data_IF_235372260952
#
_entry.id   IF_235372260952
#
_cell.length_a   1.000
_cell.length_b   1.000
_cell.length_c   1.000
_cell.angle_alpha   90.00
_cell.angle_beta   90.00
_cell.angle_gamma   90.00
#
_symmetry.space_group_name_H-M   'P 1'
#
loop_
_entity.id
_entity.type
_entity.pdbx_description
1 polymer ?
#
# COMPACT_ATOMS: atom_id res chain seq x y z
N UNK A 1 42.39 -4.45 63.48
CA UNK A 1 41.71 -3.29 64.23
C UNK A 1 42.54 -2.20 63.90
N UNK A 2 41.35 -0.91 64.12
CA UNK A 2 42.24 0.02 64.79
C UNK A 2 43.75 0.44 64.97
N UNK A 3 44.90 1.80 64.66
CA UNK A 3 44.06 3.36 64.73
C UNK A 3 45.65 3.76 64.31
N UNK A 4 46.19 4.40 62.88
CA UNK A 4 45.85 5.66 62.46
C UNK A 4 46.24 7.05 63.43
N UNK A 5 46.71 8.50 62.64
CA UNK A 5 47.02 9.53 63.22
C UNK A 5 48.77 9.79 63.61
N UNK A 6 49.44 10.71 63.63
CA UNK A 6 49.61 12.16 62.98
C UNK A 6 50.48 12.55 63.68
N UNK A 7 51.30 14.17 62.90
CA UNK A 7 51.67 14.80 63.51
C UNK A 7 53.14 15.67 63.92
N UNK A 8 54.20 15.93 63.73
CA UNK A 8 54.32 17.26 62.73
C UNK A 8 55.76 18.32 63.59
N UNK A 9 56.81 18.95 63.16
CA UNK A 9 57.26 20.02 63.24
C UNK A 9 59.02 19.84 62.32
N UNK A 10 59.65 20.44 61.55
CA UNK A 10 59.59 21.90 61.72
C UNK A 10 60.68 22.22 62.99
N UNK A 11 61.76 23.21 63.18
CA UNK A 11 62.58 23.86 61.74
C UNK A 11 64.01 23.53 62.76
N UNK A 12 65.07 24.31 61.93
CA UNK A 12 65.58 24.99 60.64
C UNK A 12 67.45 24.89 59.91
N UNK A 13 67.55 24.93 59.09
CA UNK A 13 68.97 25.76 58.80
C UNK A 13 70.08 25.82 59.48
N UNK A 14 71.13 25.23 58.80
CA UNK A 14 72.95 25.84 58.24
C UNK A 14 73.13 25.48 56.64
N UNK A 15 73.88 26.06 56.18
CA UNK A 15 74.47 26.32 54.59
C UNK A 15 75.94 26.14 54.57
N UNK A 16 76.19 26.77 53.22
CA UNK A 16 77.54 26.90 53.05
C UNK A 16 77.82 25.95 51.98
N UNK A 17 77.78 26.10 50.47
CA UNK A 17 78.56 24.76 49.48
C UNK A 17 79.64 24.39 49.44
N UNK A 18 80.15 22.96 48.68
CA UNK A 18 80.56 22.93 47.37
C UNK A 18 80.46 22.30 46.62
N UNK A 19 80.96 23.02 45.24
CA UNK A 19 80.44 22.26 44.11
C UNK A 19 80.28 20.71 43.80
N UNK A 20 79.06 20.46 43.23
CA UNK A 20 79.48 19.13 42.48
C UNK A 20 78.70 19.78 40.73
N UNK A 21 79.79 18.51 39.80
CA UNK A 21 79.17 18.87 38.80
C UNK A 21 77.98 18.57 38.07
N UNK A 22 76.95 19.40 37.94
CA UNK A 22 75.66 19.00 36.92
C UNK A 22 76.01 18.52 35.39
N UNK A 23 75.80 17.54 35.31
CA UNK A 23 75.42 16.88 34.02
C UNK A 23 74.77 17.24 32.75
N UNK A 24 75.59 17.95 32.14
CA UNK A 24 75.24 18.68 31.22
C UNK A 24 74.66 17.73 29.84
N UNK A 25 75.07 16.55 29.84
CA UNK A 25 74.36 15.47 28.62
C UNK A 25 73.13 15.17 28.74
N UNK A 26 72.13 15.58 29.85
CA UNK A 26 70.83 15.28 30.30
C UNK A 26 70.10 16.49 28.73
N UNK A 27 70.46 18.09 28.69
CA UNK A 27 70.20 18.73 28.39
C UNK A 27 70.05 18.98 26.95
N UNK A 28 70.72 17.84 26.01
CA UNK A 28 70.41 17.64 24.77
C UNK A 28 69.45 17.31 24.05
N UNK A 29 68.43 17.81 24.39
CA UNK A 29 66.70 17.79 23.71
C UNK A 29 66.83 17.51 22.05
N UNK A 30 66.99 16.39 21.68
CA UNK A 30 67.01 16.24 20.71
C UNK A 30 65.60 16.98 19.86
N UNK A 31 65.59 17.58 19.14
CA UNK A 31 63.96 18.04 18.32
C UNK A 31 63.28 16.58 18.17
N UNK A 32 62.19 16.28 18.91
CA UNK A 32 61.18 14.95 18.48
C UNK A 32 61.27 14.38 16.79
N UNK A 33 62.23 13.60 16.77
CA UNK A 33 62.08 13.50 15.01
C UNK A 33 60.93 12.78 14.69
N UNK A 34 60.21 13.48 14.48
CA UNK A 34 58.96 12.62 13.91
C UNK A 34 58.67 11.96 12.89
N UNK A 35 58.76 10.90 12.56
CA UNK A 35 59.28 9.85 11.45
C UNK A 35 58.66 10.16 9.95
N UNK A 36 58.92 9.82 9.60
CA UNK A 36 58.23 10.49 7.76
C UNK A 36 56.96 10.43 7.51
N UNK A 37 55.66 11.24 8.00
CA UNK A 37 54.70 11.66 8.26
C UNK A 37 54.46 12.97 7.40
N UNK A 38 54.27 12.57 6.24
CA UNK A 38 53.91 14.37 4.97
C UNK A 38 52.76 14.75 5.86
N UNK A 39 52.78 15.98 6.50
CA UNK A 39 52.51 16.89 6.90
C UNK A 39 51.75 18.01 5.90
N UNK A 40 50.66 17.89 6.21
CA UNK A 40 49.29 18.44 5.15
C UNK A 40 48.79 19.70 5.68
N UNK A 41 48.79 20.86 4.73
CA UNK A 41 48.09 22.18 4.55
C UNK A 41 46.61 21.61 3.64
N UNK A 42 45.77 22.79 4.28
CA UNK A 42 44.68 22.68 3.27
C UNK A 42 44.08 24.28 3.61
N UNK A 43 43.57 24.80 2.28
CA UNK A 43 43.42 26.49 1.91
C UNK A 43 41.68 25.94 1.83
N UNK A 44 40.61 26.75 2.77
CA UNK A 44 39.63 26.84 2.69
C UNK A 44 39.01 27.97 2.50
N UNK A 45 38.12 27.94 1.86
CA UNK A 45 37.42 29.14 0.83
C UNK A 45 36.12 29.61 1.73
N UNK A 46 35.53 30.13 1.11
CA UNK A 46 33.41 30.39 1.01
C UNK A 46 33.21 29.60 0.18
N UNK A 47 33.60 29.23 -0.99
CA UNK A 47 33.26 27.80 -1.70
C UNK A 47 33.71 26.63 -0.75
N UNK A 48 34.79 26.15 -1.18
CA UNK A 48 35.04 24.79 -0.32
C UNK A 48 35.53 24.92 0.93
N UNK A 49 34.68 23.92 1.56
CA UNK A 49 35.36 23.98 3.23
C UNK A 49 34.84 22.56 3.52
N UNK A 50 36.27 21.56 3.94
CA UNK A 50 35.98 20.36 4.71
C UNK A 50 35.24 20.43 6.01
N UNK A 51 34.74 21.39 6.60
CA UNK A 51 33.61 21.77 8.01
C UNK A 51 32.67 21.92 7.60
N UNK A 52 32.00 21.84 6.13
CA UNK A 52 30.63 21.52 5.70
C UNK A 52 30.01 20.57 5.53
N UNK A 53 29.26 19.82 6.64
CA UNK A 53 28.50 18.93 6.29
C UNK A 53 28.23 18.61 4.83
N UNK A 54 28.43 17.19 3.72
CA UNK A 54 28.39 17.26 2.70
C UNK A 54 26.34 16.80 2.63
N UNK A 55 25.95 17.35 1.15
CA UNK A 55 24.40 17.35 1.28
C UNK A 55 23.96 16.04 1.19
N UNK A 56 24.48 14.97 0.77
CA UNK A 56 24.31 13.27 0.76
C UNK A 56 24.50 12.80 2.36
N UNK A 57 25.80 13.34 2.82
CA UNK A 57 25.18 12.64 4.35
C UNK A 57 24.24 13.31 4.88
N UNK A 58 23.44 14.73 5.05
CA UNK A 58 21.92 15.31 5.39
C UNK A 58 21.23 14.24 4.60
N UNK A 59 21.15 14.14 4.11
CA UNK A 59 19.76 13.63 3.27
C UNK A 59 20.18 11.95 3.52
N UNK A 60 20.83 11.54 3.88
CA UNK A 60 20.94 9.94 4.75
C UNK A 60 20.61 10.04 5.71
N UNK A 61 21.07 11.06 6.91
CA UNK A 61 20.89 10.85 7.97
C UNK A 61 19.06 11.40 8.00
N UNK A 62 19.07 12.46 7.25
CA UNK A 62 17.13 12.51 7.07
C UNK A 62 16.17 11.41 7.00
N UNK A 63 16.81 10.27 6.06
CA UNK A 63 16.35 9.82 4.95
C UNK A 63 16.50 8.73 6.25
N UNK A 64 17.13 8.11 6.95
CA UNK A 64 17.06 6.98 8.08
C UNK A 64 16.16 7.98 9.18
N UNK A 65 16.02 8.66 9.62
CA UNK A 65 15.07 9.19 10.37
C UNK A 65 14.04 8.57 9.78
N UNK A 66 13.55 9.58 9.50
CA UNK A 66 12.42 9.60 8.52
C UNK A 66 12.19 7.81 8.19
N UNK A 67 12.53 6.93 7.94
CA UNK A 67 12.13 5.59 7.70
C UNK A 67 12.11 5.07 9.28
N UNK A 68 12.53 5.20 9.86
CA UNK A 68 12.84 5.00 11.44
C UNK A 68 11.46 5.21 12.10
N UNK A 69 11.29 6.30 11.90
CA UNK A 69 9.88 7.02 12.54
C UNK A 69 8.28 6.68 11.22
N UNK A 70 8.68 5.91 10.36
CA UNK A 70 7.59 5.49 9.11
C UNK A 70 6.64 4.56 9.64
N UNK A 71 5.58 4.19 9.73
CA UNK A 71 4.44 3.49 10.20
C UNK A 71 4.75 2.53 8.68
N UNK A 72 5.34 1.72 9.05
CA UNK A 72 5.64 0.63 7.75
C UNK A 72 3.86 -0.04 7.31
N UNK A 73 3.16 -0.04 8.03
CA UNK A 73 2.02 -0.51 7.63
C UNK A 73 0.62 0.79 7.26
N UNK A 74 1.18 1.68 7.36
CA UNK A 74 0.27 2.57 6.68
C UNK A 74 0.66 4.00 5.88
N UNK A 75 2.39 3.29 5.71
CA UNK A 75 2.66 4.44 4.34
C UNK A 75 3.20 3.24 3.30
N UNK A 76 1.96 3.79 2.08
CA UNK A 76 2.67 3.08 1.15
C UNK A 76 3.58 2.98 0.02
N UNK A 77 4.86 3.43 0.76
CA UNK A 77 6.30 3.84 -0.31
C UNK A 77 7.13 3.08 0.61
N UNK A 78 7.26 2.60 2.02
CA UNK A 78 8.01 2.65 2.69
C UNK A 78 8.86 0.92 2.53
N UNK A 79 8.36 0.41 1.20
CA UNK A 79 10.01 -0.28 0.42
C UNK A 79 10.39 0.48 -0.49
N UNK A 80 10.00 1.36 -1.15
CA UNK A 80 10.87 2.69 -2.05
C UNK A 80 11.57 3.22 -1.29
N UNK A 81 11.07 3.65 0.13
CA UNK A 81 11.93 4.34 1.34
C UNK A 81 13.30 3.01 1.67
N UNK A 82 12.88 1.94 1.94
CA UNK A 82 14.15 1.64 2.42
C UNK A 82 14.96 1.11 0.83
N UNK A 83 14.53 0.73 -0.44
CA UNK A 83 15.58 0.38 -1.62
C UNK A 83 16.13 2.35 -1.96
N UNK A 84 15.77 3.40 -1.65
CA UNK A 84 16.45 4.46 -1.56
C UNK A 84 17.24 5.01 -0.97
N UNK A 85 17.28 4.57 0.29
CA UNK A 85 17.96 4.31 1.39
C UNK A 85 19.54 3.43 1.05
N UNK A 86 19.04 2.57 0.87
CA UNK A 86 19.86 1.55 -0.03
C UNK A 86 21.17 1.87 -0.86
N UNK A 87 20.36 2.46 -1.89
CA UNK A 87 20.97 3.75 -3.00
C UNK A 87 21.63 4.75 -2.14
N UNK A 88 21.54 5.68 -1.38
CA UNK A 88 22.07 5.97 -1.10
C UNK A 88 22.98 5.88 0.11
N UNK A 89 23.09 4.95 0.94
CA UNK A 89 24.48 4.11 1.73
C UNK A 89 24.87 3.63 0.18
N UNK A 90 24.95 3.28 -0.45
CA UNK A 90 26.04 3.13 -1.80
C UNK A 90 26.79 3.76 -2.40
N UNK A 91 25.81 4.84 -2.74
CA UNK A 91 26.31 6.25 -3.31
C UNK A 91 27.29 7.21 -2.32
N UNK A 92 27.30 6.77 -0.96
CA UNK A 92 28.31 6.99 0.12
C UNK A 92 29.98 6.72 -0.56
N UNK A 93 30.15 5.18 -0.55
CA UNK A 93 31.38 4.14 -0.93
C UNK A 93 31.65 4.13 -0.20
N UNK A 94 31.30 3.74 1.17
CA UNK A 94 32.26 4.11 2.88
C UNK A 94 32.30 2.43 3.37
N UNK A 95 32.71 1.44 3.61
CA UNK A 95 32.95 0.32 3.85
C UNK A 95 32.17 -0.25 5.23
N UNK A 96 32.20 0.87 6.00
CA UNK A 96 31.13 0.66 6.82
C UNK A 96 29.54 0.98 7.31
N UNK A 97 29.51 1.58 5.89
CA UNK A 97 28.13 1.81 5.69
C UNK A 97 27.19 -0.08 5.14
N UNK A 98 27.99 -0.77 4.53
CA UNK A 98 27.47 -2.18 4.58
C UNK A 98 27.04 -2.78 5.45
N UNK A 99 27.23 -2.49 6.75
CA UNK A 99 26.37 -3.44 7.95
C UNK A 99 24.60 -2.51 7.77
N UNK A 100 24.67 -1.17 7.41
CA UNK A 100 23.61 -0.87 7.16
C UNK A 100 22.67 -1.19 6.11
N UNK A 101 23.11 -1.45 5.39
CA UNK A 101 23.07 -1.83 4.08
C UNK A 101 22.33 -3.41 3.91
N UNK A 102 23.08 -4.15 4.95
CA UNK A 102 22.56 -5.82 4.82
C UNK A 102 21.60 -5.23 5.49
N UNK A 103 21.72 -4.44 6.68
CA UNK A 103 20.09 -4.53 7.74
C UNK A 103 18.86 -3.89 6.98
N UNK A 104 18.82 -2.48 6.09
CA UNK A 104 17.59 -2.42 5.07
C UNK A 104 17.63 -4.15 4.32
N UNK A 105 18.26 -4.24 3.56
CA UNK A 105 17.85 -5.48 3.19
C UNK A 105 17.22 -6.46 3.50
N UNK A 106 17.88 -6.85 5.31
CA UNK A 106 16.82 -7.13 6.13
C UNK A 106 15.19 -6.81 6.25
N UNK A 107 15.13 -5.48 6.57
CA UNK A 107 13.84 -4.72 6.51
C UNK A 107 12.88 -5.12 5.08
N UNK A 108 13.56 -5.04 4.29
CA UNK A 108 13.01 -5.55 3.27
C UNK A 108 12.64 -6.87 2.73
N UNK A 109 13.15 -7.83 3.32
CA UNK A 109 12.71 -9.21 3.37
C UNK A 109 11.44 -9.60 3.91
N UNK A 110 11.68 -8.93 5.75
CA UNK A 110 10.99 -8.88 6.88
C UNK A 110 9.47 -8.03 6.71
N UNK A 111 9.36 -6.68 6.15
CA UNK A 111 8.21 -6.42 5.46
C UNK A 111 7.43 -6.88 4.51
N UNK A 112 8.40 -7.24 3.33
CA UNK A 112 7.62 -8.51 2.20
C UNK A 112 6.99 -9.64 2.38
N UNK A 113 7.60 -10.15 3.88
CA UNK A 113 6.85 -11.19 4.55
C UNK A 113 5.48 -11.35 5.26
N UNK A 114 5.66 -9.58 5.75
CA UNK A 114 4.38 -9.14 6.96
C UNK A 114 3.38 -8.78 5.81
N UNK A 115 3.77 -7.85 4.82
CA UNK A 115 2.67 -7.65 4.16
C UNK A 115 1.69 -8.81 3.19
N UNK A 116 2.25 -10.18 3.44
CA UNK A 116 2.17 -11.23 2.43
C UNK A 116 0.77 -11.70 3.91
N UNK A 117 1.83 -12.05 5.18
CA UNK A 117 0.35 -12.21 6.61
C UNK A 117 -0.72 -11.43 6.70
N UNK A 118 -0.56 -10.02 6.41
CA UNK A 118 -1.60 -8.94 6.74
C UNK A 118 -2.42 -8.95 5.40
N UNK A 119 -2.18 -9.67 4.33
CA UNK A 119 -3.04 -9.44 3.15
C UNK A 119 -3.73 -10.46 3.94
N UNK A 120 -2.98 -11.50 4.28
CA UNK A 120 -4.08 -12.93 4.63
C UNK A 120 -5.30 -12.68 5.81
N UNK A 121 -4.69 -12.05 6.67
CA UNK A 121 -5.52 -11.37 8.01
C UNK A 121 -6.59 -10.80 7.44
N UNK A 122 -6.05 -9.48 6.19
CA UNK A 122 -7.18 -8.84 5.78
C UNK A 122 -8.08 -9.11 5.23
N UNK A 123 -8.05 -10.77 4.21
CA UNK A 123 -8.35 -11.41 4.11
C UNK A 123 -9.87 -12.36 4.46
N UNK A 124 -9.09 -12.81 5.78
CA UNK A 124 -10.13 -13.70 6.94
C UNK A 124 -10.84 -12.37 7.02
N UNK A 125 -10.49 -11.11 7.99
CA UNK A 125 -11.48 -10.19 8.78
C UNK A 125 -12.48 -9.61 7.49
N UNK A 126 -12.39 -9.93 6.40
CA UNK A 126 -13.18 -9.17 5.32
C UNK A 126 -14.56 -10.28 5.19
N UNK A 127 -14.06 -11.56 4.90
CA UNK A 127 -14.94 -12.87 4.71
C UNK A 127 -15.91 -12.88 6.11
N UNK A 128 -15.47 -12.34 7.39
CA UNK A 128 -16.13 -12.29 8.22
C UNK A 128 -17.07 -11.47 8.30
N UNK A 129 -16.73 -9.98 8.13
CA UNK A 129 -17.37 -9.04 7.85
C UNK A 129 -18.51 -9.20 6.95
N UNK A 130 -18.15 -9.75 6.13
CA UNK A 130 -19.27 -9.96 4.89
C UNK A 130 -20.23 -10.47 5.24
N UNK A 131 -19.64 -11.77 6.29
CA UNK A 131 -20.34 -12.79 6.65
C UNK A 131 -22.05 -12.55 7.71
N UNK A 132 -21.41 -11.27 8.30
CA UNK A 132 -21.91 -10.38 9.25
C UNK A 132 -22.83 -9.55 8.62
N UNK A 133 -22.57 -8.59 7.96
CA UNK A 133 -22.83 -7.58 6.93
C UNK A 133 -24.38 -8.37 6.02
N UNK A 134 -23.75 -9.10 5.52
CA UNK A 134 -25.24 -10.08 4.85
C UNK A 134 -25.84 -10.93 5.72
N UNK A 135 -25.56 -11.35 7.24
CA UNK A 135 -27.07 -11.79 7.65
C UNK A 135 -27.94 -10.99 8.47
N UNK A 136 -27.38 -9.73 9.10
CA UNK A 136 -27.66 -8.59 9.60
C UNK A 136 -28.94 -7.73 8.41
N UNK A 137 -28.06 -8.16 6.81
CA UNK A 137 -29.03 -7.39 5.91
C UNK A 137 -30.34 -7.73 5.36
N UNK A 138 -29.95 -9.16 5.40
CA UNK A 138 -31.00 -10.32 5.15
C UNK A 138 -31.82 -10.23 6.34
N UNK A 139 -32.04 -10.40 7.87
CA UNK A 139 -32.18 -10.27 8.64
C UNK A 139 -33.87 -9.07 8.83
N UNK A 140 -32.79 -7.73 8.60
CA UNK A 140 -33.68 -6.55 8.52
C UNK A 140 -34.87 -6.34 7.67
N UNK A 141 -33.87 -7.10 6.33
CA UNK A 141 -34.96 -6.66 4.57
C UNK A 141 -36.11 -7.67 4.41
N UNK A 142 -35.77 -8.99 5.38
CA UNK A 142 -37.03 -9.87 5.91
C UNK A 142 -37.88 -9.00 6.47
N UNK A 143 -37.54 -8.27 7.73
CA UNK A 143 -38.36 -8.09 8.78
C UNK A 143 -39.36 -6.73 7.83
N UNK A 144 -38.71 -6.01 7.41
CA UNK A 144 -38.83 -4.93 6.74
C UNK A 144 -40.12 -5.36 5.32
N UNK A 145 -40.23 -6.29 4.87
CA UNK A 145 -41.19 -6.61 3.52
C UNK A 145 -41.93 -7.30 4.08
N UNK A 146 -42.38 -8.09 6.04
CA UNK A 146 -43.14 -8.37 6.46
C UNK A 146 -43.88 -7.32 6.96
N UNK A 147 -43.37 -6.37 8.03
CA UNK A 147 -43.95 -5.00 7.68
C UNK A 147 -44.45 -4.21 6.63
N UNK A 148 -43.63 -4.43 5.45
CA UNK A 148 -44.65 -4.00 4.36
C UNK A 148 -46.01 -4.44 3.87
N UNK A 149 -45.86 -5.75 3.99
CA UNK A 149 -47.08 -6.64 3.75
C UNK A 149 -48.53 -6.33 4.90
N UNK A 150 -47.73 -6.31 6.14
CA UNK A 150 -48.71 -6.19 7.29
C UNK A 150 -49.25 -4.35 6.96
N UNK A 151 -48.59 -3.32 6.68
CA UNK A 151 -49.14 -2.11 6.36
C UNK A 151 -49.76 -1.84 5.07
N UNK A 152 -49.75 -2.64 4.21
CA UNK A 152 -50.65 -2.12 2.88
C UNK A 152 -51.57 -2.78 3.07
N UNK A 153 -52.51 -1.88 2.95
CA UNK A 153 -54.57 -2.46 2.65
C UNK A 153 -54.22 -3.83 1.66
N UNK A 154 -55.51 -4.71 2.05
CA UNK A 154 -55.90 -5.73 2.04
C UNK A 154 -56.18 -5.09 0.00
N UNK A 155 -56.94 -4.43 0.24
CA UNK A 155 -57.79 -3.43 -1.14
C UNK A 155 -56.76 -3.44 -1.87
N UNK A 156 -55.56 -2.99 -1.93
CA UNK A 156 -54.32 -2.88 -2.23
C UNK A 156 -53.70 -3.85 -2.94
N UNK A 157 -53.72 -4.84 -2.01
CA UNK A 157 -53.12 -6.18 -2.79
C UNK A 157 -53.66 -6.93 -3.75
N UNK A 158 -55.08 -6.99 -3.33
CA UNK A 158 -56.17 -7.34 -4.30
C UNK A 158 -55.81 -6.62 -5.68
N UNK A 159 -56.02 -5.13 -6.06
CA UNK A 159 -55.74 -4.15 -7.08
C UNK A 159 -54.30 -4.95 -7.98
N UNK A 160 -53.52 -5.47 -6.59
CA UNK A 160 -51.73 -5.59 -7.36
C UNK A 160 -51.87 -6.57 -8.03
N UNK A 161 -52.46 -7.50 -7.60
CA UNK A 161 -53.31 -9.13 -8.10
C UNK A 161 -53.85 -8.86 -9.18
N UNK A 162 -54.78 -8.02 -9.27
CA UNK A 162 -55.98 -7.90 -10.78
C UNK A 162 -54.94 -7.02 -11.94
N UNK A 163 -54.27 -6.03 -11.56
CA UNK A 163 -53.52 -5.79 -12.33
C UNK A 163 -52.12 -6.53 -12.69
N UNK A 164 -51.84 -7.77 -12.35
CA UNK A 164 -50.90 -8.56 -12.89
C UNK A 164 -51.83 -9.75 -13.41
N UNK A 165 -52.64 -9.92 -12.89
CA UNK A 165 -53.26 -10.66 -13.92
C UNK A 165 -54.21 -10.39 -15.29
N UNK A 166 -54.40 -8.76 -15.28
CA UNK A 166 -54.40 -8.30 -16.32
C UNK A 166 -53.29 -7.89 -17.84
N UNK A 167 -52.21 -7.67 -16.99
CA UNK A 167 -50.73 -7.93 -17.91
C UNK A 167 -50.84 -9.68 -18.32
N UNK A 168 -50.79 -10.46 -17.47
CA UNK A 168 -51.12 -12.18 -17.85
C UNK A 168 -51.86 -12.15 -19.10
N UNK A 169 -53.06 -11.44 -18.66
CA UNK A 169 -53.80 -12.21 -19.63
C UNK A 169 -53.64 -11.30 -21.42
N UNK A 170 -53.50 -10.22 -21.14
CA UNK A 170 -52.72 -8.95 -22.39
C UNK A 170 -51.39 -9.70 -22.97
N UNK A 171 -50.32 -10.58 -21.96
CA UNK A 171 -49.43 -11.02 -22.89
C UNK A 171 -49.86 -12.40 -23.27
N UNK A 172 -50.29 -13.39 -22.94
CA UNK A 172 -50.85 -14.31 -23.45
C UNK A 172 -51.67 -14.24 -24.50
N UNK A 173 -53.02 -13.45 -24.22
CA UNK A 173 -53.52 -12.89 -26.15
C UNK A 173 -52.23 -12.03 -27.04
N UNK A 174 -51.22 -11.66 -26.54
CA UNK A 174 -50.32 -11.45 -27.29
C UNK A 174 -49.64 -12.66 -27.95
N UNK A 175 -48.80 -13.77 -27.01
CA UNK A 175 -48.52 -14.89 -27.53
C UNK A 175 -49.41 -15.74 -28.57
N UNK A 176 -50.58 -15.71 -28.04
CA UNK A 176 -51.52 -16.32 -28.99
C UNK A 176 -51.73 -16.14 -30.39
N UNK A 177 -51.39 -14.32 -30.17
CA UNK A 177 -52.18 -13.92 -31.84
C UNK A 177 -50.81 -14.13 -32.33
N UNK A 178 -49.30 -13.78 -31.80
CA UNK A 178 -48.04 -14.32 -32.37
C UNK A 178 -48.04 -15.85 -33.54
N UNK A 179 -48.44 -16.58 -32.44
CA UNK A 179 -48.13 -18.03 -33.22
C UNK A 179 -49.80 -18.01 -33.69
N UNK A 180 -50.55 -17.35 -34.13
CA UNK A 180 -51.89 -17.38 -35.18
C UNK A 180 -51.35 -16.65 -36.28
N UNK A 181 -50.26 -15.88 -36.78
CA UNK A 181 -49.70 -15.11 -37.54
C UNK A 181 -48.83 -16.32 -37.96
N UNK A 182 -48.01 -16.46 -37.10
CA UNK A 182 -46.98 -18.02 -37.92
C UNK A 182 -47.37 -18.64 -38.23
N UNK A 183 -48.54 -19.40 -37.57
CA UNK A 183 -49.38 -20.31 -38.68
C UNK A 183 -50.12 -20.04 -39.76
N UNK A 184 -50.74 -19.08 -39.68
CA UNK A 184 -51.15 -18.32 -41.37
C UNK A 184 -50.09 -18.23 -42.34
N UNK A 185 -48.59 -17.47 -41.86
CA UNK A 185 -48.13 -17.40 -42.76
C UNK A 185 -47.43 -18.14 -43.47
N UNK A 186 -46.96 -19.33 -42.81
CA UNK A 186 -46.56 -20.64 -42.82
C UNK A 186 -47.86 -21.51 -43.68
N UNK A 187 -48.97 -21.69 -43.42
CA UNK A 187 -49.93 -22.13 -44.15
C UNK A 187 -49.97 -21.35 -45.50
N UNK A 188 -49.83 -20.21 -45.57
CA UNK A 188 -49.73 -19.56 -46.95
C UNK A 188 -48.89 -20.38 -47.70
N UNK A 189 -47.78 -20.97 -47.82
CA UNK A 189 -46.68 -21.58 -48.28
C UNK A 189 -46.42 -23.11 -48.01
N UNK A 190 -46.49 -23.59 -47.41
CA UNK A 190 -46.96 -25.44 -46.43
C UNK A 190 -48.01 -25.56 -47.23
N UNK A 191 -48.02 -26.10 -47.82
CA UNK A 191 -49.69 -26.56 -48.25
C UNK A 191 -49.85 -27.94 -47.31
N UNK A 192 -49.13 -28.34 -46.48
CA UNK A 192 -49.54 -29.72 -45.44
C UNK A 192 -49.36 -29.04 -44.18
N UNK A 193 -50.99 -28.73 -43.60
CA UNK A 193 -51.52 -28.53 -42.52
C UNK A 193 -50.52 -29.30 -41.19
N UNK A 194 -50.07 -30.11 -41.50
CA UNK A 194 -49.71 -31.29 -40.52
C UNK A 194 -47.85 -30.96 -40.13
N UNK A 195 -47.44 -30.56 -41.22
CA UNK A 195 -46.01 -30.28 -41.67
C UNK A 195 -46.12 -28.83 -41.13
N UNK A 196 -46.84 -28.18 -41.03
CA UNK A 196 -46.94 -26.55 -40.15
C UNK A 196 -47.53 -26.67 -38.59
N UNK A 197 -48.09 -27.82 -38.55
CA UNK A 197 -48.17 -27.81 -36.56
C UNK A 197 -47.12 -28.34 -35.98
N UNK A 198 -46.18 -29.22 -36.49
CA UNK A 198 -44.91 -29.79 -36.55
C UNK A 198 -43.67 -28.85 -36.53
N UNK A 199 -43.76 -27.68 -37.10
CA UNK A 199 -42.65 -27.00 -37.27
C UNK A 199 -43.21 -25.86 -36.34
N UNK A 200 -44.06 -25.86 -35.82
CA UNK A 200 -44.60 -24.97 -34.54
C UNK A 200 -44.59 -25.63 -33.88
N UNK A 201 -44.90 -27.00 -33.22
CA UNK A 201 -44.14 -27.35 -32.26
C UNK A 201 -42.98 -27.51 -31.78
N UNK A 202 -41.78 -28.09 -33.09
CA UNK A 202 -40.41 -28.21 -32.43
C UNK A 202 -39.77 -27.04 -32.21
N UNK A 203 -40.11 -25.95 -32.08
CA UNK A 203 -39.57 -24.84 -32.26
C UNK A 203 -38.67 -24.91 -30.70
N UNK A 204 -37.46 -25.52 -30.66
CA UNK A 204 -36.43 -25.37 -29.59
C UNK A 204 -35.63 -24.10 -28.91
N UNK A 205 -35.38 -24.07 -27.98
CA UNK A 205 -34.54 -22.87 -27.72
C UNK A 205 -33.27 -23.41 -26.38
N UNK A 206 -32.11 -22.90 -27.20
CA UNK A 206 -30.99 -22.99 -25.98
C UNK A 206 -30.38 -21.73 -25.17
N UNK A 207 -29.83 -21.73 -24.45
CA UNK A 207 -29.15 -20.88 -23.93
C UNK A 207 -27.98 -20.41 -23.98
N UNK A 208 -26.62 -19.33 -23.52
CA UNK A 208 -25.24 -19.52 -23.53
C UNK A 208 -24.82 -18.31 -23.04
N UNK A 209 -24.27 -18.90 -21.63
CA UNK A 209 -23.90 -17.57 -20.82
C UNK A 209 -22.78 -16.77 -21.90
N UNK A 210 -22.24 -15.74 -22.05
CA UNK A 210 -21.44 -15.14 -22.97
C UNK A 210 -20.69 -13.64 -22.24
N UNK A 211 -19.41 -13.72 -21.18
CA UNK A 211 -19.19 -12.82 -20.97
C UNK A 211 -18.60 -11.47 -21.58
N UNK A 212 -18.37 -11.60 -23.37
CA UNK A 212 -18.28 -11.21 -24.05
C UNK A 212 -19.49 -10.29 -24.97
N UNK A 213 -19.93 -11.11 -25.12
CA UNK A 213 -21.34 -10.94 -25.84
C UNK A 213 -21.28 -11.10 -27.26
N UNK A 214 -19.92 -11.77 -27.32
CA UNK A 214 -19.53 -12.06 -28.93
C UNK A 214 -20.28 -13.75 -29.52
N UNK A 215 -21.92 -12.98 -29.36
CA UNK A 215 -22.56 -14.61 -29.99
C UNK A 215 -22.16 -15.29 -31.27
N UNK A 216 -21.64 -16.53 -31.52
CA UNK A 216 -21.35 -17.12 -32.39
C UNK A 216 -22.15 -17.07 -33.45
N UNK A 217 -22.23 -17.15 -34.72
CA UNK A 217 -23.20 -17.52 -35.39
C UNK A 217 -23.91 -18.84 -35.54
N UNK A 218 -23.77 -19.54 -34.81
CA UNK A 218 -24.07 -20.98 -34.49
C UNK A 218 -23.54 -21.67 -33.54
N UNK A 219 -24.26 -22.23 -32.92
CA UNK A 219 -24.76 -23.34 -31.87
C UNK A 219 -24.47 -24.61 -32.48
N UNK A 220 -23.74 -25.40 -32.63
CA UNK A 220 -24.10 -26.59 -33.52
C UNK A 220 -25.30 -25.74 -34.80
N UNK A 221 -25.88 -26.66 -34.75
CA UNK A 221 -27.35 -26.68 -35.63
C UNK A 221 -28.30 -24.95 -34.88
N UNK A 222 -28.15 -24.61 -33.69
CA UNK A 222 -29.09 -23.29 -33.64
C UNK A 222 -28.26 -22.45 -33.79
N UNK A 223 -29.17 -21.32 -34.53
CA UNK A 223 -29.59 -20.31 -35.02
C UNK A 223 -29.51 -18.94 -33.85
N UNK A 224 -28.62 -17.96 -33.31
CA UNK A 224 -28.96 -16.81 -32.09
C UNK A 224 -30.27 -15.98 -32.45
N UNK A 225 -31.03 -15.63 -32.01
CA UNK A 225 -32.54 -14.94 -32.70
C UNK A 225 -31.70 -13.47 -31.81
N UNK A 226 -32.64 -12.37 -32.91
CA UNK A 226 -32.08 -10.96 -32.76
C UNK A 226 -32.56 -10.72 -31.18
N UNK A 227 -32.28 -10.83 -29.91
CA UNK A 227 -32.96 -10.37 -28.67
C UNK A 227 -31.58 -9.94 -27.55
N UNK A 228 -31.59 -8.99 -27.29
CA UNK A 228 -30.83 -8.31 -25.85
C UNK A 228 -30.59 -8.54 -25.14
N UNK A 229 -30.35 -9.92 -24.59
CA UNK A 229 -30.14 -10.45 -23.40
C UNK A 229 -28.70 -9.68 -22.71
N UNK A 230 -27.93 -9.18 -21.75
CA UNK A 230 -26.88 -8.14 -21.60
C UNK A 230 -25.55 -8.88 -21.10
N UNK A 231 -26.05 -10.37 -21.11
CA UNK A 231 -24.51 -10.99 -20.96
C UNK A 231 -25.22 -12.51 -21.20
N UNK A 232 -25.40 -12.55 -22.01
CA UNK A 232 -25.74 -13.74 -22.43
C UNK A 232 -25.82 -13.89 -24.42
N UNK A 233 -26.09 -15.48 -24.95
CA UNK A 233 -27.03 -15.71 -26.44
C UNK A 233 -27.96 -16.47 -25.86
N UNK A 234 -29.43 -16.73 -26.80
CA UNK A 234 -30.12 -17.16 -27.28
C UNK A 234 -29.93 -17.59 -28.67
N UNK A 235 -30.39 -18.86 -28.66
CA UNK A 235 -30.32 -19.82 -30.54
C UNK A 235 -31.65 -20.83 -30.05
N UNK A 236 -31.79 -21.11 -31.54
CA UNK A 236 -32.96 -21.50 -31.74
C UNK A 236 -32.91 -22.70 -32.99
N UNK A 237 -33.47 -23.79 -32.89
CA UNK A 237 -32.80 -25.02 -33.82
C UNK A 237 -33.62 -24.82 -35.14
N UNK A 238 -32.99 -23.75 -35.94
CA UNK A 238 -33.81 -23.26 -37.02
C UNK A 238 -32.87 -24.42 -38.22
N UNK A 239 -31.85 -24.77 -37.86
CA UNK A 239 -31.56 -24.91 -39.05
C UNK A 239 -32.73 -26.89 -39.24
N UNK A 240 -32.91 -27.68 -37.97
CA UNK A 240 -33.73 -28.71 -38.00
C UNK A 240 -35.10 -28.26 -38.75
N UNK A 241 -35.75 -27.29 -38.43
CA UNK A 241 -37.11 -26.99 -38.62
C UNK A 241 -36.76 -26.59 -39.79
N UNK A 242 -35.60 -25.92 -41.02
CA UNK A 242 -35.87 -25.73 -42.37
C UNK A 242 -35.56 -27.69 -43.45
N UNK A 243 -34.33 -28.50 -42.38
CA UNK A 243 -34.22 -29.63 -43.50
C UNK A 243 -35.20 -30.45 -43.53
N UNK A 244 -36.36 -30.32 -42.82
CA UNK A 244 -37.50 -31.19 -43.09
C UNK A 244 -38.44 -30.39 -44.42
N UNK A 245 -38.30 -29.18 -44.57
CA UNK A 245 -39.25 -28.68 -45.39
C UNK A 245 -38.73 -28.58 -46.73
N UNK A 246 -39.21 -28.80 -48.27
CA UNK A 246 -38.93 -28.78 -49.57
C UNK A 246 -38.07 -27.76 -49.72
N UNK A 247 -36.43 -27.94 -50.52
CA UNK A 247 -35.65 -26.84 -50.83
C UNK A 247 -36.50 -25.47 -51.16
N UNK A 248 -37.32 -25.54 -52.44
CA UNK A 248 -38.22 -24.56 -52.85
C UNK A 248 -38.90 -23.59 -51.76
N UNK A 249 -39.46 -23.92 -50.67
CA UNK A 249 -40.20 -23.09 -49.84
C UNK A 249 -39.28 -22.59 -48.82
N UNK A 250 -38.08 -22.93 -48.39
CA UNK A 250 -37.26 -22.80 -47.58
C UNK A 250 -36.51 -21.59 -47.26
N UNK A 251 -36.49 -20.89 -48.09
CA UNK A 251 -35.92 -19.48 -47.42
C UNK A 251 -37.49 -18.59 -47.75
N UNK A 252 -38.70 -18.77 -47.91
CA UNK A 252 -39.73 -18.24 -47.41
C UNK A 252 -40.07 -18.46 -45.93
N UNK A 253 -40.01 -19.94 -45.69
CA UNK A 253 -40.07 -20.34 -44.24
C UNK A 253 -39.04 -20.06 -43.31
N UNK A 254 -37.46 -19.38 -43.67
CA UNK A 254 -36.74 -18.48 -43.20
C UNK A 254 -36.79 -17.68 -42.74
N UNK A 255 -37.60 -16.63 -43.56
CA UNK A 255 -37.89 -15.35 -43.51
C UNK A 255 -39.17 -14.98 -42.32
N UNK A 256 -40.14 -15.56 -42.37
CA UNK A 256 -41.26 -16.26 -41.42
C UNK A 256 -40.64 -16.44 -39.96
N UNK A 257 -40.16 -17.70 -39.45
CA UNK A 257 -39.50 -18.16 -38.79
C UNK A 257 -38.74 -16.72 -37.78
N UNK A 258 -37.61 -16.40 -38.95
CA UNK A 258 -36.86 -14.92 -38.61
C UNK A 258 -38.03 -13.97 -37.72
N UNK A 259 -38.82 -13.54 -38.13
CA UNK A 259 -40.00 -12.65 -38.25
C UNK A 259 -40.62 -12.60 -36.92
N UNK A 260 -41.05 -14.32 -36.19
CA UNK A 260 -41.89 -14.43 -35.11
C UNK A 260 -41.34 -15.29 -34.03
N UNK A 261 -40.07 -15.85 -34.67
CA UNK A 261 -39.63 -16.83 -33.17
C UNK A 261 -39.20 -15.71 -32.02
N UNK A 262 -38.32 -14.93 -32.45
CA UNK A 262 -38.06 -13.83 -31.34
C UNK A 262 -39.07 -13.24 -30.44
N UNK A 263 -39.77 -12.81 -31.00
CA UNK A 263 -41.10 -11.99 -30.21
C UNK A 263 -41.78 -13.36 -29.30
N UNK A 264 -41.88 -14.40 -30.30
CA UNK A 264 -42.66 -15.95 -28.97
C UNK A 264 -41.60 -16.52 -28.08
N UNK A 265 -40.45 -16.28 -28.02
CA UNK A 265 -39.37 -16.21 -27.09
C UNK A 265 -39.40 -15.50 -26.07
N UNK A 266 -39.74 -13.71 -26.76
CA UNK A 266 -39.75 -12.92 -25.56
C UNK A 266 -40.38 -12.39 -24.84
N UNK A 267 -41.89 -12.69 -25.26
CA UNK A 267 -43.26 -12.84 -24.60
C UNK A 267 -42.89 -14.28 -23.75
N UNK A 268 -42.99 -15.49 -24.01
CA UNK A 268 -42.67 -16.77 -23.12
C UNK A 268 -42.35 -16.17 -22.06
N UNK A 269 -40.90 -15.74 -22.68
CA UNK A 269 -40.09 -14.96 -20.95
C UNK A 269 -40.98 -14.37 -19.84
N UNK A 270 -41.30 -13.09 -20.69
CA UNK A 270 -41.79 -12.46 -20.05
C UNK A 270 -42.96 -12.66 -19.20
N UNK A 271 -43.69 -13.86 -19.37
CA UNK A 271 -44.89 -14.12 -18.60
C UNK A 271 -44.25 -15.33 -17.40
N UNK A 272 -43.17 -16.30 -18.02
CA UNK A 272 -43.07 -17.59 -17.22
C UNK A 272 -41.65 -17.75 -16.93
N UNK A 273 -40.89 -16.30 -17.09
CA UNK A 273 -39.12 -16.70 -16.97
C UNK A 273 -38.19 -17.50 -18.00
N UNK A 274 -37.42 -18.32 -17.63
CA UNK A 274 -36.72 -19.76 -18.10
C UNK A 274 -35.37 -19.70 -17.15
N UNK A 275 -35.64 -20.64 -17.17
CA UNK A 275 -34.73 -21.49 -16.37
C UNK A 275 -33.68 -22.88 -17.06
N UNK A 276 -32.19 -22.52 -17.05
CA UNK A 276 -31.34 -23.18 -17.79
C UNK A 276 -30.75 -24.19 -17.11
N UNK A 277 -31.15 -25.55 -16.98
CA UNK A 277 -30.58 -26.89 -17.21
C UNK A 277 -29.48 -26.94 -16.94
N UNK A 278 -28.67 -26.15 -18.11
CA UNK A 278 -27.06 -26.86 -17.97
C UNK A 278 -26.54 -25.91 -17.03
N UNK A 279 -26.80 -25.09 -16.20
CA UNK A 279 -26.13 -24.08 -15.33
C UNK A 279 -27.25 -24.52 -14.18
N UNK A 280 -28.39 -25.22 -13.80
CA UNK A 280 -29.25 -24.94 -12.98
C UNK A 280 -29.86 -23.51 -12.24
N UNK A 281 -30.21 -23.02 -13.29
CA UNK A 281 -29.94 -21.64 -12.78
C UNK A 281 -31.30 -20.71 -13.45
N UNK A 282 -31.98 -19.99 -12.60
CA UNK A 282 -32.96 -19.11 -13.28
C UNK A 282 -32.16 -18.04 -13.83
N UNK A 283 -32.72 -17.68 -15.15
CA UNK A 283 -31.81 -16.73 -15.91
C UNK A 283 -32.74 -15.70 -16.43
N UNK A 284 -33.62 -15.78 -16.51
CA UNK A 284 -34.71 -14.75 -16.44
C UNK A 284 -35.89 -14.85 -15.12
N UNK A 285 -35.21 -13.99 -14.35
CA UNK A 285 -35.66 -13.98 -12.97
C UNK A 285 -36.86 -13.30 -12.85
N UNK A 286 -36.92 -12.08 -13.38
CA UNK A 286 -38.17 -11.35 -13.29
C UNK A 286 -39.22 -11.61 -14.65
N UNK A 287 -40.31 -12.13 -14.21
CA UNK A 287 -41.67 -12.70 -14.54
C UNK A 287 -42.94 -12.48 -14.19
N UNK A 288 -43.87 -12.61 -15.21
CA UNK A 288 -44.99 -12.00 -14.38
C UNK A 288 -45.60 -13.09 -13.47
N UNK A 289 -45.83 -14.34 -14.07
CA UNK A 289 -46.37 -15.71 -13.18
C UNK A 289 -45.64 -15.50 -11.82
N UNK A 290 -44.43 -15.35 -11.43
CA UNK A 290 -43.34 -14.93 -10.18
C UNK A 290 -44.39 -13.30 -9.28
N UNK A 291 -44.65 -12.43 -10.11
CA UNK A 291 -44.93 -11.42 -9.32
C UNK A 291 -46.35 -11.84 -9.15
N UNK A 292 -46.84 -12.84 -9.59
CA UNK A 292 -48.29 -13.02 -9.53
C UNK A 292 -48.55 -14.05 -7.92
N UNK A 293 -47.28 -15.40 -7.82
CA UNK A 293 -46.68 -15.78 -7.04
C UNK A 293 -46.42 -14.93 -5.54
N UNK A 294 -45.94 -14.01 -6.07
CA UNK A 294 -45.51 -13.00 -4.64
C UNK A 294 -46.33 -12.24 -4.53
N UNK A 295 -47.38 -11.78 -4.91
CA UNK A 295 -48.20 -11.42 -4.68
C UNK A 295 -49.84 -11.63 -3.90
N UNK A 296 -49.67 -13.16 -4.45
CA UNK A 296 -50.79 -13.95 -3.86
C UNK A 296 -49.98 -14.06 -2.62
N UNK A 297 -48.87 -14.55 -2.39
CA UNK A 297 -48.52 -14.95 -1.14
C UNK A 297 -48.33 -13.97 -0.31
N UNK A 298 -48.10 -12.58 -0.41
CA UNK A 298 -47.98 -11.42 0.06
C UNK A 298 -49.86 -11.03 0.95
N UNK A 299 -50.87 -11.50 -0.16
CA UNK A 299 -52.22 -11.54 0.29
C UNK A 299 -52.52 -12.62 1.38
N UNK A 300 -51.76 -13.85 1.46
CA UNK A 300 -52.26 -15.00 2.35
C UNK A 300 -51.43 -14.63 3.80
N UNK A 301 -50.16 -13.80 4.13
CA UNK A 301 -49.48 -13.22 4.67
C UNK A 301 -50.60 -12.58 5.15
N UNK A 302 -51.00 -11.43 5.08
CA UNK A 302 -52.14 -10.37 5.07
C UNK A 302 -53.05 -10.59 5.59
N UNK A 303 -53.80 -11.95 5.05
CA UNK A 303 -54.95 -12.16 5.78
C UNK A 303 -54.51 -13.10 7.05
N UNK A 304 -53.83 -13.81 7.31
CA UNK A 304 -53.25 -14.55 8.51
C UNK A 304 -53.34 -14.11 9.67
N UNK A 305 -52.44 -12.87 9.67
CA UNK A 305 -52.42 -11.64 10.55
C UNK A 305 -53.93 -10.79 10.76
N UNK A 306 -54.98 -11.13 9.97
CA UNK A 306 -55.98 -9.94 10.64
C UNK A 306 -57.04 -11.04 11.16
N UNK A 307 -56.63 -12.79 11.14
CA UNK A 307 -57.49 -13.44 11.54
C UNK A 307 -56.50 -14.26 13.43
N UNK A 308 -55.86 -13.67 13.74
CA UNK A 308 -54.72 -13.42 14.90
C UNK A 308 -54.98 -12.75 15.78
N UNK A 309 -55.89 -11.08 15.44
CA UNK A 309 -56.43 -10.54 16.07
C UNK A 309 -55.27 -9.58 17.03
N UNK A 310 -54.56 -9.81 16.95
CA UNK A 310 -52.99 -8.91 17.61
C UNK A 310 -52.03 -8.36 16.21
N UNK A 311 -52.43 -7.69 15.26
CA UNK A 311 -51.97 -7.28 13.92
C UNK A 311 -50.45 -6.01 14.12
N UNK A 312 -51.48 -5.46 15.40
CA UNK A 312 -51.57 -3.57 15.94
C UNK A 312 -49.49 -4.53 16.88
N UNK A 313 -50.13 -5.44 17.61
CA UNK A 313 -49.11 -5.79 18.43
C UNK A 313 -47.74 -6.47 17.68
N UNK A 314 -48.02 -7.41 16.83
CA UNK A 314 -47.01 -8.25 16.08
C UNK A 314 -46.29 -7.24 15.14
N UNK A 315 -46.92 -5.67 14.87
CA UNK A 315 -45.77 -4.59 13.94
C UNK A 315 -45.00 -4.42 14.91
N UNK A 316 -45.69 -3.72 16.08
CA UNK A 316 -44.66 -3.57 17.48
C UNK A 316 -43.56 -4.59 17.74
N UNK A 317 -43.76 -5.51 17.66
CA UNK A 317 -42.51 -6.96 17.94
C UNK A 317 -41.61 -6.42 16.83
N UNK A 318 -42.35 -6.57 15.82
CA UNK A 318 -41.27 -7.01 14.39
C UNK A 318 -40.58 -5.94 14.37
N UNK A 319 -41.35 -3.83 14.71
CA UNK A 319 -39.97 -3.29 14.80
C UNK A 319 -38.75 -2.93 16.10
N UNK A 320 -39.78 -3.09 16.91
CA UNK A 320 -38.36 -3.56 18.22
C UNK A 320 -37.83 -4.40 17.95
N UNK A 321 -37.47 -5.71 17.00
CA UNK A 321 -36.79 -6.90 16.76
C UNK A 321 -36.06 -6.09 15.52
N UNK A 322 -36.57 -5.38 14.63
CA UNK A 322 -35.72 -4.96 13.47
C UNK A 322 -34.28 -3.69 14.58
N UNK A 323 -34.97 -2.81 15.59
CA UNK A 323 -34.04 -1.99 16.11
C UNK A 323 -33.19 -2.45 16.99
N UNK A 324 -33.52 -3.45 17.78
CA UNK A 324 -32.30 -5.17 18.06
C UNK A 324 -31.98 -5.44 17.21
N UNK A 325 -32.07 -6.01 16.23
CA UNK A 325 -30.94 -6.33 14.94
C UNK A 325 -30.10 -4.50 14.31
N UNK A 326 -30.85 -3.87 14.47
CA UNK A 326 -29.95 -2.65 13.81
C UNK A 326 -28.85 -2.49 15.15
N UNK A 327 -28.97 -2.38 16.54
CA UNK A 327 -28.16 -1.91 17.63
C UNK A 327 -26.93 -3.86 17.61
N UNK A 328 -27.24 -4.37 17.39
CA UNK A 328 -26.33 -5.87 17.31
C UNK A 328 -25.71 -5.71 15.71
N UNK A 329 -26.16 -5.18 14.87
CA UNK A 329 -25.60 -5.21 13.65
C UNK A 329 -24.22 -3.94 14.24
N UNK A 330 -24.23 -3.05 14.40
CA UNK A 330 -23.17 -1.58 15.11
C UNK A 330 -22.56 -2.02 16.13
N UNK A 331 -23.18 -2.64 16.80
CA UNK A 331 -21.94 -3.51 17.97
C UNK A 331 -21.45 -4.18 17.75
N UNK A 332 -22.00 -5.75 16.62
CA UNK A 332 -21.04 -6.81 16.13
C UNK A 332 -19.92 -6.34 15.13
N UNK A 333 -19.80 -5.49 14.50
CA UNK A 333 -18.88 -4.80 13.60
C UNK A 333 -18.42 -3.50 13.74
N UNK A 334 -16.73 -3.86 14.15
CA UNK A 334 -16.33 -2.88 14.42
C UNK A 334 -15.54 -1.81 13.37
N UNK A 335 -16.56 -0.63 13.19
CA UNK A 335 -16.68 0.49 12.15
C UNK A 335 -15.18 1.02 12.21
N UNK A 336 -14.26 1.14 12.73
CA UNK A 336 -12.88 1.53 13.27
C UNK A 336 -11.82 0.47 12.44
N UNK A 337 -12.37 -0.31 11.55
CA UNK A 337 -11.64 -1.47 10.92
C UNK A 337 -12.05 -0.86 9.49
N UNK A 338 -13.02 -0.45 9.24
CA UNK A 338 -13.54 -0.54 7.88
C UNK A 338 -13.32 1.19 7.55
N UNK A 339 -13.31 0.67 6.06
CA UNK A 339 -13.63 1.86 4.88
C UNK A 339 -14.86 2.47 4.69
N UNK A 340 -15.49 3.51 4.27
CA UNK A 340 -16.80 3.62 3.74
C UNK A 340 -17.58 3.03 2.83
N UNK A 341 -16.92 2.09 1.94
CA UNK A 341 -17.14 1.15 1.52
C UNK A 341 -17.11 -0.55 2.24
N UNK A 342 -17.28 -0.32 3.54
CA UNK A 342 -17.28 -1.66 4.21
C UNK A 342 -15.93 -2.52 4.09
N UNK A 343 -14.99 -1.91 3.68
CA UNK A 343 -13.88 -2.66 3.50
C UNK A 343 -13.08 -2.42 4.44
N UNK A 344 -12.08 -3.74 5.09
CA UNK A 344 -11.21 -3.60 5.98
C UNK A 344 -9.71 -2.61 5.91
N UNK A 345 -9.50 -1.74 6.21
CA UNK A 345 -8.73 -0.64 6.33
C UNK A 345 -7.28 -1.07 6.81
N UNK A 346 -6.77 -1.43 6.04
CA UNK A 346 -5.59 -1.67 6.85
C UNK A 346 -4.44 -0.69 7.32
N UNK A 347 -4.96 0.35 6.92
CA UNK A 347 -4.21 1.76 7.36
C UNK A 347 -4.18 2.49 8.83
N UNK A 348 -5.73 1.69 9.11
CA UNK A 348 -6.65 2.22 10.46
C UNK A 348 -5.54 1.85 11.52
N UNK A 349 -5.79 3.01 12.94
CA UNK A 349 -4.83 2.59 14.18
C UNK A 349 -5.98 1.25 14.70
N UNK A 350 -7.20 1.60 14.47
CA UNK A 350 -7.46 0.02 14.95
C UNK A 350 -7.49 -1.52 14.34
N UNK A 351 -6.81 -1.15 12.85
CA UNK A 351 -6.37 -2.63 12.04
C UNK A 351 -4.81 -2.95 13.19
N UNK A 352 -3.96 -1.69 13.46
CA UNK A 352 -2.93 -1.99 14.02
C UNK A 352 -3.00 -2.03 15.33
N UNK A 353 -3.94 -1.56 16.03
CA UNK A 353 -4.24 -2.43 17.04
C UNK A 353 -4.86 -3.72 17.14
N UNK A 354 -5.28 -3.96 16.44
CA UNK A 354 -5.80 -5.63 15.74
C UNK A 354 -4.18 -6.37 15.57
N UNK A 355 -3.64 -5.74 15.72
CA UNK A 355 -1.99 -6.57 14.81
C UNK A 355 -1.05 -6.66 16.09
N UNK A 356 -1.45 -5.70 16.97
CA UNK A 356 -0.52 -5.66 18.16
C UNK A 356 -0.34 -6.58 18.56
N UNK A 357 -1.39 -7.94 19.57
CA UNK A 357 -0.49 -9.21 19.66
C UNK A 357 -0.21 -9.45 18.91
N UNK A 358 0.08 -10.04 17.38
CA UNK A 358 0.81 -10.65 17.01
C UNK A 358 2.22 -10.06 16.67
N UNK A 359 2.27 -8.55 16.56
CA UNK A 359 3.58 -8.27 16.65
C UNK A 359 4.35 -8.81 18.14
N UNK A 360 3.74 -8.79 19.45
CA UNK A 360 4.16 -8.77 20.55
C UNK A 360 4.75 -10.42 20.93
N UNK A 361 3.46 -11.10 20.00
CA UNK A 361 3.92 -12.67 20.07
C UNK A 361 5.26 -13.43 18.49
N UNK A 362 5.79 -12.28 18.04
CA UNK A 362 6.61 -12.53 17.55
C UNK A 362 6.78 -13.04 16.06
N UNK A 363 5.22 -13.12 15.59
CA UNK A 363 4.71 -13.53 14.30
C UNK A 363 4.69 -12.62 13.15
N UNK A 364 4.68 -11.74 13.16
CA UNK A 364 4.83 -10.37 12.42
C UNK A 364 6.02 -9.65 13.08
N UNK A 365 6.46 -9.22 12.50
CA UNK A 365 8.22 -8.74 13.32
C UNK A 365 8.42 -7.41 12.69
N UNK A 366 8.70 -6.16 13.59
CA UNK A 366 8.81 -4.58 13.12
C UNK A 366 10.06 -5.01 12.29
N UNK A 367 9.67 -4.41 10.67
CA UNK A 367 10.78 -4.13 9.87
C UNK A 367 12.49 -3.51 10.30
N UNK A 368 12.07 -2.52 10.80
CA UNK A 368 12.90 -1.60 11.01
C UNK A 368 13.98 -1.76 12.42
N UNK A 369 13.27 -3.02 13.24
CA UNK A 369 14.15 -2.76 14.57
C UNK A 369 15.84 -2.81 14.45
N UNK A 370 16.14 -3.39 13.29
CA UNK A 370 17.32 -4.04 13.38
C UNK A 370 18.47 -2.97 12.83
N UNK A 371 17.49 -2.20 11.96
CA UNK A 371 18.58 -1.12 11.29
C UNK A 371 18.34 0.05 12.32
N UNK A 372 17.09 0.16 13.15
CA UNK A 372 17.09 1.80 13.79
C UNK A 372 18.22 0.74 15.28
N UNK A 373 18.23 -0.42 15.76
CA UNK A 373 19.29 -0.70 16.41
C UNK A 373 21.16 -0.26 16.32
N UNK A 374 21.10 -0.30 14.99
CA UNK A 374 22.33 0.06 14.04
C UNK A 374 22.44 1.73 13.87
N UNK A 375 21.40 1.98 13.59
CA UNK A 375 21.44 3.49 14.05
C UNK A 375 21.70 4.34 14.79
N UNK A 376 21.40 3.53 16.16
CA UNK A 376 21.52 4.42 17.16
C UNK A 376 23.08 3.97 18.12
N UNK A 377 23.81 2.75 17.09
CA UNK A 377 24.91 2.41 17.96
C UNK A 377 25.93 3.59 17.50
N UNK A 378 26.36 3.87 18.95
CA UNK A 378 27.53 4.72 19.14
C UNK A 378 28.67 4.53 18.17
N UNK A 379 29.28 3.08 18.37
CA UNK A 379 30.40 2.95 18.18
C UNK A 379 30.47 2.66 16.65
N UNK A 380 29.70 2.18 16.03
CA UNK A 380 29.58 1.94 14.24
C UNK A 380 29.08 3.47 13.98
N UNK A 381 27.98 4.57 14.55
CA UNK A 381 28.20 5.55 13.75
C UNK A 381 29.70 6.61 13.91
N UNK A 382 30.29 6.50 14.94
CA UNK A 382 31.87 6.33 15.31
C UNK A 382 32.58 6.35 14.16
N UNK A 383 32.76 4.74 13.66
CA UNK A 383 33.64 4.34 12.36
C UNK A 383 33.10 5.01 11.08
N UNK A 384 31.91 5.14 11.11
CA UNK A 384 31.63 5.59 9.80
C UNK A 384 31.71 6.81 9.77
N UNK A 385 31.47 7.77 10.53
CA UNK A 385 32.35 9.41 10.52
C UNK A 385 33.47 9.00 10.35
N UNK A 386 34.09 8.57 11.35
CA UNK A 386 35.36 8.55 11.03
C UNK A 386 36.04 7.98 9.30
N UNK A 387 35.50 7.33 8.77
CA UNK A 387 35.59 6.86 7.75
C UNK A 387 35.17 8.06 6.19
N UNK A 388 34.00 8.02 6.53
CA UNK A 388 33.05 9.74 6.17
C UNK A 388 34.19 11.35 5.99
N UNK A 389 34.68 11.37 7.05
CA UNK A 389 35.76 11.79 7.36
C UNK A 389 36.82 12.22 6.96
N UNK A 390 37.38 10.68 6.56
CA UNK A 390 38.55 10.72 5.26
C UNK A 390 38.31 11.01 3.82
N UNK A 391 36.87 10.24 3.52
CA UNK A 391 36.76 10.55 2.23
C UNK A 391 36.39 11.83 1.97
N UNK A 392 36.22 13.01 2.48
CA UNK A 392 36.10 14.46 2.51
C UNK A 392 37.43 14.66 2.86
N UNK A 393 38.42 14.20 2.78
CA UNK A 393 39.82 14.75 3.12
C UNK A 393 40.70 14.14 2.06
N UNK A 394 40.31 12.59 1.04
CA UNK A 394 40.93 12.23 0.07
C UNK A 394 40.35 13.01 -1.44
N UNK A 395 39.12 13.65 -1.34
CA UNK A 395 38.29 14.05 -2.05
C UNK A 395 38.47 15.84 -2.63
N UNK A 396 39.08 16.13 -1.45
CA UNK A 396 39.41 17.68 -1.16
C UNK A 396 39.92 18.19 -2.51
N UNK A 397 39.79 19.90 -3.01
CA UNK A 397 40.28 19.87 -4.28
C UNK A 397 41.97 19.96 -3.79
N UNK A 398 42.83 19.39 -4.76
CA UNK A 398 44.12 19.59 -4.90
C UNK A 398 45.19 20.83 -4.83
N UNK A 399 44.74 21.34 -5.61
CA UNK A 399 44.75 22.69 -5.87
C UNK A 399 44.62 24.19 -4.32
N UNK A 400 43.53 23.54 -3.63
CA UNK A 400 43.71 23.80 -2.66
C UNK A 400 44.55 23.29 -0.79
N UNK A 401 45.43 22.19 -1.36
CA UNK A 401 46.42 21.57 -0.54
C UNK A 401 47.49 21.48 -1.01
N UNK A 402 48.38 21.61 -0.09
CA UNK A 402 49.66 21.37 0.03
C UNK A 402 50.17 20.54 1.45
N UNK A 403 51.84 20.55 0.54
CA UNK A 403 52.63 19.28 1.45
C UNK A 403 53.57 20.42 2.81
N UNK A 404 53.49 20.51 3.80
CA UNK A 404 54.63 20.85 4.96
C UNK A 404 56.22 19.65 4.61
N UNK A 405 57.30 20.22 4.31
CA UNK A 405 58.02 19.77 4.67
C UNK A 405 58.54 19.10 5.94
N UNK A 406 59.78 18.28 6.48
CA UNK A 406 60.02 17.59 7.89
C UNK A 406 60.16 18.81 8.73
N UNK A 407 61.09 19.83 7.98
CA UNK A 407 61.62 20.81 8.97
C UNK A 407 60.44 22.24 8.87
N UNK A 408 59.11 21.80 9.08
CA UNK A 408 57.89 23.35 9.02
C UNK A 408 57.72 23.88 7.55
N UNK A 409 58.48 23.95 6.73
CA UNK A 409 58.34 24.78 6.02
C UNK A 409 57.56 23.94 4.46
N UNK A 410 56.63 25.18 3.84
CA UNK A 410 55.77 25.02 2.82
C UNK A 410 55.61 25.69 1.76
N UNK A 411 54.58 25.93 0.95
CA UNK A 411 54.50 26.69 -0.36
C UNK A 411 53.00 27.32 -0.26
N UNK A 412 52.80 27.90 -0.39
CA UNK A 412 51.20 27.97 -0.48
C UNK A 412 51.03 28.21 -1.91
N UNK A 413 49.66 27.32 -2.78
CA UNK A 413 49.85 27.63 -3.97
C UNK A 413 48.59 29.32 -3.97
N UNK A 414 48.61 29.70 -4.77
CA UNK A 414 48.22 31.19 -5.19
C UNK A 414 46.72 31.22 -5.01
N UNK A 415 46.28 31.76 -3.79
CA UNK A 415 45.21 31.99 -3.23
C UNK A 415 44.55 32.83 -4.09
N UNK A 416 43.04 32.94 -4.53
CA UNK A 416 42.50 33.76 -5.71
C UNK A 416 41.23 34.54 -4.61
N UNK A 417 40.56 34.17 -3.26
CA UNK A 417 39.56 34.61 -2.71
C UNK A 417 40.30 35.47 -1.71
N UNK A 418 39.29 36.30 -1.43
CA UNK A 418 39.73 37.63 -0.64
C UNK A 418 39.42 37.32 0.86
N UNK A 419 39.05 35.75 1.16
CA UNK A 419 38.43 35.53 2.51
C UNK A 419 38.74 33.93 2.52
N UNK A 420 40.00 33.49 2.91
CA UNK A 420 40.35 32.04 2.83
C UNK A 420 40.92 32.32 4.89
N UNK A 421 40.98 30.36 5.00
CA UNK A 421 41.47 29.91 5.85
C UNK A 421 42.57 28.78 5.90
N UNK A 422 43.70 29.03 6.31
CA UNK A 422 44.86 28.19 6.31
C UNK A 422 44.55 27.32 7.56
N UNK A 423 44.59 25.74 7.10
CA UNK A 423 44.41 24.87 8.28
C UNK A 423 46.03 23.97 8.39
N UNK A 424 46.50 23.63 9.00
CA UNK A 424 47.89 22.91 9.61
C UNK A 424 47.37 21.57 9.89
N UNK A 425 47.52 20.39 9.05
CA UNK A 425 47.11 19.18 9.75
C UNK A 425 48.24 18.67 10.57
N UNK A 426 48.41 19.18 11.73
CA UNK A 426 49.96 18.41 12.88
C UNK A 426 49.75 16.97 12.86
N UNK A 427 49.22 15.99 11.89
CA UNK A 427 48.65 14.52 12.29
C UNK A 427 48.59 13.67 13.66
N UNK A 428 47.60 13.32 14.07
CA UNK A 428 47.71 12.13 15.20
C UNK A 428 47.36 13.19 16.29
N UNK A 429 47.98 14.74 16.52
CA UNK A 429 47.26 15.16 18.03
C UNK A 429 46.59 16.52 17.61
N UNK A 430 47.35 17.35 17.02
CA UNK A 430 46.60 18.97 16.85
C UNK A 430 46.23 19.71 15.43
N UNK A 431 45.48 20.51 14.97
CA UNK A 431 45.46 21.42 13.97
C UNK A 431 45.63 23.02 14.42
N UNK A 432 46.29 23.55 13.49
CA UNK A 432 46.80 24.81 13.77
C UNK A 432 45.43 25.61 12.49
N UNK A 433 44.43 26.78 12.78
CA UNK A 433 43.66 27.87 11.78
C UNK A 433 44.31 28.70 11.95
N UNK A 434 44.74 29.41 10.68
CA UNK A 434 45.16 30.82 10.39
C UNK A 434 44.15 31.34 9.98
N UNK A 435 43.41 32.86 9.94
CA UNK A 435 42.32 33.64 9.74
C UNK A 435 42.52 34.06 8.55
N UNK A 436 42.95 34.28 7.61
CA UNK A 436 43.45 35.09 5.83
C UNK A 436 42.21 36.29 6.21
N UNK A 437 41.19 36.51 6.61
CA UNK A 437 40.20 37.27 6.14
C UNK A 437 40.70 38.83 5.93
N UNK A 438 40.39 39.33 4.64
CA UNK A 438 41.43 40.47 4.02
C UNK A 438 42.76 40.88 3.99
N UNK A 439 43.46 39.47 4.00
CA UNK A 439 45.00 39.71 4.30
C UNK A 439 45.62 39.02 2.76
N UNK A 440 45.95 40.44 2.48
CA UNK A 440 46.36 40.18 1.09
C UNK A 440 47.99 39.18 0.65
N UNK A 441 47.83 38.76 1.78
CA UNK A 441 49.59 38.38 1.65
C UNK A 441 49.92 37.49 2.95
N UNK A 442 49.41 36.38 2.87
CA UNK A 442 50.11 35.40 3.86
C UNK A 442 51.36 35.21 4.79
N UNK A 443 51.39 34.96 5.76
CA UNK A 443 52.69 34.77 6.58
C UNK A 443 53.30 33.73 5.85
N UNK A 444 54.46 34.10 5.53
CA UNK A 444 55.89 33.02 5.00
C UNK A 444 55.76 31.58 6.07
N UNK A 445 55.78 31.92 7.51
CA UNK A 445 55.95 31.02 8.28
C UNK A 445 55.08 30.90 9.40
N UNK A 446 54.74 29.79 10.03
CA UNK A 446 53.45 29.68 11.10
C UNK A 446 54.41 29.44 12.13
N UNK A 447 53.80 29.90 13.97
CA UNK A 447 54.49 29.45 14.67
C UNK A 447 53.31 29.47 15.77
N UNK A 448 53.20 28.80 16.96
CA UNK A 448 51.99 29.30 17.79
C UNK A 448 51.63 30.47 18.23
N UNK A 449 52.48 31.12 17.99
CA UNK A 449 52.01 32.95 18.59
C UNK A 449 52.15 33.78 16.94
N UNK A 450 51.67 33.18 16.11
CA UNK A 450 51.40 33.75 14.41
C UNK A 450 50.24 34.33 14.98
N UNK A 451 49.85 36.07 14.57
CA UNK A 451 48.44 36.84 14.73
C UNK A 451 47.77 36.03 13.89
N UNK A 452 46.49 35.87 14.43
CA UNK A 452 44.72 35.47 13.91
C UNK A 452 44.85 33.55 13.50
N UNK A 453 46.14 32.77 14.55
CA UNK A 453 45.90 31.50 14.59
C UNK A 453 44.78 31.58 15.70
N UNK A 454 44.55 30.01 15.70
CA UNK A 454 43.49 28.86 16.29
C UNK A 454 44.57 27.66 16.39
N UNK A 455 45.18 27.42 17.89
CA UNK A 455 45.23 26.13 17.82
C UNK A 455 43.87 25.08 18.37
N UNK A 456 43.84 23.99 17.90
CA UNK A 456 42.98 22.94 17.84
C UNK A 456 43.37 21.57 18.61
N UNK A 457 42.81 21.35 19.85
CA UNK A 457 43.52 19.98 20.33
C UNK A 457 42.83 18.49 19.69
N UNK A 458 42.82 18.87 18.18
CA UNK A 458 42.42 17.50 17.69
C UNK A 458 43.06 18.10 15.99
N UNK A 459 43.39 16.95 15.66
CA UNK A 459 43.42 16.58 14.16
C UNK A 459 42.13 17.03 13.13
N UNK A 460 42.34 17.36 11.68
CA UNK A 460 41.15 17.82 10.81
C UNK A 460 40.38 16.76 10.73
N UNK A 461 40.99 15.14 10.53
CA UNK A 461 39.82 14.26 10.32
C UNK A 461 39.27 14.09 11.48
N UNK A 462 39.72 14.34 13.16
CA UNK A 462 38.27 14.08 14.40
C UNK A 462 37.51 15.32 14.25
N UNK A 463 38.03 16.80 13.69
CA UNK A 463 37.10 17.63 14.22
C UNK A 463 36.27 17.42 13.08
N UNK A 464 36.45 17.38 11.48
CA UNK A 464 35.12 16.64 10.56
C UNK A 464 34.54 15.33 11.28
N UNK A 465 35.18 14.43 11.49
CA UNK A 465 34.00 13.29 12.48
C UNK A 465 33.31 13.44 13.71
N UNK A 466 33.76 14.38 14.35
CA UNK A 466 33.47 14.74 15.37
C UNK A 466 32.06 15.38 14.93
N UNK A 467 32.25 16.56 14.09
CA UNK A 467 31.32 16.89 13.06
C UNK A 467 30.09 16.25 13.37
N UNK A 468 30.61 15.58 12.16
CA UNK A 468 29.48 14.42 11.31
C UNK A 468 28.69 13.50 12.53
N UNK A 469 29.79 13.36 13.37
CA UNK A 469 28.85 12.25 14.72
C UNK A 469 27.71 13.26 15.19
N UNK A 470 28.18 14.44 15.49
CA UNK A 470 27.10 15.34 16.07
C UNK A 470 25.72 15.43 15.39
N UNK A 471 25.99 15.66 14.13
CA UNK A 471 24.78 16.00 12.96
C UNK A 471 23.75 14.44 13.55
N UNK A 472 24.57 13.12 13.03
CA UNK A 472 23.69 11.71 13.10
C UNK A 472 23.01 12.06 14.82
N UNK A 473 23.40 12.32 15.84
CA UNK A 473 22.72 12.22 17.07
C UNK A 473 22.69 13.53 17.52
N UNK A 474 22.60 14.13 17.21
CA UNK A 474 21.51 15.77 18.06
C UNK A 474 20.71 16.18 16.88
N UNK A 475 20.38 15.93 15.84
CA UNK A 475 18.93 16.03 14.64
C UNK A 475 18.05 14.88 14.86
#
# INVERSE_FOLDING_TARGET
MLRNFFIILLCMVAGCDKESHIDYSSFNIQPEIIPDQKQQGFIITNNCSPFKTPLDFKNLEQASKSLINSNWLSNPYYLEEIHSLIYQFNQIHLKNADIFIQALHNSALIYKKNIVEVNIIKRKLQAETNKKIKYYQQKLSSIDTYLKITRTDEKQQLNEISNIKNKIKEKQKHYINIRRSLRNDLNAILLNNDLTFDLISDINFTYRIDKSLHCSKYLGVYQPITFTAPNACVYYNKEELIETIPQQFQPQVVTILNKYVPELWKTMVQLNGYFESNYNKQVFDSYLQKDLMIANNNLAIKRTMTVEHQSQYAINEHINKYNKLTMEMATSINKALLDEHNKVNVSSMAFYEYLSPLLLHDKIKDPIVNFSLLYNNKPLIKKLTQEYATKILNEYPKELTFNIANNGKFTLPKIRENSYKIVIDVKESYSVIYNGCNILTPPKDFHQNTPNTISMGYNLKQVISQKLFKQWYNS
#
